data_IF_741573369186
#
_entry.id   IF_741573369186
#
_cell.length_a   1.000
_cell.length_b   1.000
_cell.length_c   1.000
_cell.angle_alpha   90.00
_cell.angle_beta   90.00
_cell.angle_gamma   90.00
#
_symmetry.space_group_name_H-M   'P 1'
#
loop_
_entity.id
_entity.type
_entity.pdbx_description
1 polymer ?
#
# COMPACT_ATOMS: atom_id res chain seq x y z
N UNK A 1 18.57 12.82 9.56
CA UNK A 1 16.82 13.09 9.54
C UNK A 1 16.64 14.04 10.66
N UNK A 2 15.66 14.51 10.49
CA UNK A 2 14.83 16.04 11.98
C UNK A 2 13.93 14.57 12.50
N UNK A 3 13.14 15.32 13.34
CA UNK A 3 12.08 15.02 13.87
C UNK A 3 10.60 15.39 13.36
N UNK A 4 10.63 16.65 12.22
CA UNK A 4 9.76 17.24 11.35
C UNK A 4 9.55 16.47 10.11
N UNK A 5 10.69 15.89 9.58
CA UNK A 5 11.17 14.76 8.56
C UNK A 5 9.82 13.45 8.77
N UNK A 6 10.65 13.06 10.10
CA UNK A 6 10.19 11.87 10.33
C UNK A 6 8.11 12.05 10.61
N UNK A 7 7.97 12.73 11.45
CA UNK A 7 6.50 13.17 11.50
C UNK A 7 5.50 13.07 10.27
N UNK A 8 6.15 14.18 9.58
CA UNK A 8 5.42 14.83 7.93
C UNK A 8 5.25 13.20 7.25
N UNK A 9 6.77 12.62 7.46
CA UNK A 9 6.25 10.97 6.67
C UNK A 9 5.27 10.19 7.11
N UNK A 10 5.39 10.48 8.67
CA UNK A 10 4.32 9.33 9.67
C UNK A 10 2.78 9.96 8.79
N UNK A 11 3.04 11.27 8.75
CA UNK A 11 1.18 11.49 8.55
C UNK A 11 0.83 10.85 7.26
N UNK A 12 1.81 11.39 5.79
CA UNK A 12 1.86 11.05 4.72
C UNK A 12 1.38 10.01 4.84
N UNK A 13 2.20 8.96 5.14
CA UNK A 13 2.08 7.26 5.28
C UNK A 13 0.33 6.91 5.64
N UNK A 14 0.55 7.24 6.94
CA UNK A 14 -0.98 6.96 7.26
C UNK A 14 -2.17 7.36 6.51
N UNK A 15 -2.11 8.59 5.88
CA UNK A 15 -2.93 9.37 4.79
C UNK A 15 -2.89 8.34 3.50
N UNK A 16 -1.80 7.96 3.03
CA UNK A 16 -1.82 7.65 1.94
C UNK A 16 -2.17 6.02 1.70
N UNK A 17 -1.93 5.10 3.50
CA UNK A 17 -2.70 3.86 3.69
C UNK A 17 -4.14 3.95 3.61
N UNK A 18 -4.63 5.35 4.43
CA UNK A 18 -6.06 5.21 4.40
C UNK A 18 -6.51 5.77 2.84
N UNK A 19 -6.22 6.38 2.14
CA UNK A 19 -6.42 6.16 0.53
C UNK A 19 -6.27 4.87 -0.04
N UNK A 20 -5.36 4.14 0.52
CA UNK A 20 -5.51 2.90 -0.50
C UNK A 20 -6.58 1.82 -0.26
N UNK A 21 -6.97 1.77 1.55
CA UNK A 21 -7.91 1.33 1.89
C UNK A 21 -9.41 2.13 1.31
N UNK A 22 -9.63 3.12 1.63
CA UNK A 22 -10.73 3.80 0.71
C UNK A 22 -10.83 3.95 -0.66
N UNK A 23 -10.07 3.57 -1.46
CA UNK A 23 -10.19 3.58 -2.74
C UNK A 23 -10.44 1.72 -3.36
N UNK A 24 -9.67 0.95 -2.34
CA UNK A 24 -9.98 -0.48 -2.58
C UNK A 24 -11.61 -1.08 -2.31
N UNK A 25 -11.82 -0.13 -1.23
CA UNK A 25 -13.53 -0.50 -0.93
C UNK A 25 -14.59 -0.06 -1.80
N UNK A 26 -14.16 1.29 -2.52
CA UNK A 26 -14.80 2.20 -3.56
C UNK A 26 -15.12 1.85 -4.52
N UNK A 27 -14.27 0.40 -5.31
CA UNK A 27 -13.99 0.06 -6.63
C UNK A 27 -15.38 -0.73 -7.13
N UNK A 28 -16.22 -1.28 -5.75
CA UNK A 28 -17.44 -1.71 -6.31
C UNK A 28 -18.72 -0.46 -7.11
N UNK A 29 -18.01 1.01 -6.55
CA UNK A 29 -18.60 2.12 -7.57
C UNK A 29 -18.24 2.25 -8.89
N UNK A 30 -17.34 1.60 -9.24
CA UNK A 30 -16.79 1.57 -10.25
C UNK A 30 -16.81 0.35 -11.16
N UNK A 31 -17.37 -0.74 -10.73
CA UNK A 31 -18.19 -1.86 -11.26
C UNK A 31 -17.24 -2.57 -11.26
N UNK A 32 -15.80 -2.52 -10.27
CA UNK A 32 -14.70 -3.14 -10.15
C UNK A 32 -14.94 -4.31 -8.96
N UNK A 33 -14.21 -4.96 -8.67
CA UNK A 33 -14.14 -5.76 -6.78
C UNK A 33 -13.81 -5.75 -5.70
N UNK A 34 -14.87 -5.06 -4.74
CA UNK A 34 -14.11 -5.12 -3.91
C UNK A 34 -12.70 -5.36 -3.04
N UNK A 35 -11.39 -5.35 -2.57
CA UNK A 35 -10.28 -5.73 -2.20
C UNK A 35 -10.42 -5.40 -0.82
N UNK A 36 -10.86 -6.28 0.26
CA UNK A 36 -10.63 -6.24 1.16
C UNK A 36 -9.73 -6.28 2.05
N UNK A 37 -8.46 -5.30 1.75
CA UNK A 37 -7.36 -5.66 2.40
C UNK A 37 -7.10 -5.89 3.83
N UNK A 38 -7.68 -5.13 4.85
CA UNK A 38 -7.41 -5.24 5.83
C UNK A 38 -8.35 -6.33 6.46
N UNK A 39 -9.24 -7.25 6.13
CA UNK A 39 -9.74 -8.96 6.30
C UNK A 39 -8.68 -9.53 5.70
N UNK A 40 -7.77 -9.31 4.82
CA UNK A 40 -6.95 -9.91 4.15
C UNK A 40 -5.44 -9.98 5.23
N UNK A 41 -5.16 -9.11 5.29
CA UNK A 41 -3.86 -9.01 6.66
C UNK A 41 -4.17 -9.06 7.59
N UNK A 42 -5.64 -9.06 8.28
CA UNK A 42 -6.34 -9.89 9.48
C UNK A 42 -5.77 -11.47 9.50
N UNK A 43 -6.18 -11.89 9.03
CA UNK A 43 -6.06 -13.33 8.54
C UNK A 43 -4.87 -13.86 8.07
N UNK A 44 -4.14 -13.14 7.30
CA UNK A 44 -2.41 -13.14 7.12
C UNK A 44 -1.71 -13.62 8.45
N UNK A 45 -1.74 -12.31 9.08
CA UNK A 45 -1.04 -12.09 10.50
C UNK A 45 -1.49 -12.46 11.21
N UNK A 46 -2.42 -12.57 11.78
CA UNK A 46 -2.96 -13.50 13.19
C UNK A 46 -4.50 -14.49 13.35
N UNK A 47 -4.05 -14.98 12.23
CA UNK A 47 -5.31 -16.31 11.29
C UNK A 47 -5.04 -17.28 12.01
N UNK A 48 -3.72 -17.67 11.95
CA UNK A 48 -2.94 -19.25 12.43
C UNK A 48 -2.30 -19.36 13.95
N UNK A 49 -2.78 -18.26 14.88
CA UNK A 49 -2.63 -18.22 16.23
C UNK A 49 -3.48 -19.23 17.32
N UNK A 50 -3.01 -19.97 17.94
CA UNK A 50 -3.37 -20.94 18.89
C UNK A 50 -4.88 -20.63 19.57
N UNK A 51 -5.56 -19.50 18.96
CA UNK A 51 -6.86 -19.30 19.71
C UNK A 51 -8.16 -19.28 18.52
N UNK A 52 -8.12 -19.93 17.38
CA UNK A 52 -9.09 -20.76 16.99
C UNK A 52 -9.92 -19.03 16.30
N UNK A 53 -9.87 -18.14 16.61
CA UNK A 53 -10.91 -17.32 16.53
C UNK A 53 -10.30 -15.99 15.07
N UNK A 54 -11.60 -15.98 14.52
CA UNK A 54 -11.19 -15.10 13.34
C UNK A 54 -10.65 -13.72 14.01
N UNK A 55 -9.56 -12.93 13.42
CA UNK A 55 -8.35 -12.30 14.06
C UNK A 55 -9.73 -10.82 13.31
N UNK A 56 -9.65 -9.65 14.39
CA UNK A 56 -10.23 -8.30 14.50
C UNK A 56 -9.72 -8.03 13.20
N UNK A 57 -10.58 -7.26 12.74
CA UNK A 57 -10.71 -6.32 11.43
C UNK A 57 -9.61 -5.14 11.76
N UNK A 58 -9.77 -4.70 12.49
CA UNK A 58 -8.96 -3.32 13.26
C UNK A 58 -7.47 -3.86 13.16
N UNK A 59 -7.44 -4.94 13.51
CA UNK A 59 -5.87 -5.26 13.94
C UNK A 59 -4.91 -5.68 12.56
N UNK A 60 -5.89 -5.80 11.00
CA UNK A 60 -5.18 -5.91 9.71
C UNK A 60 -5.37 -4.26 9.39
N UNK A 61 -6.24 -3.53 9.23
CA UNK A 61 -6.04 -2.13 9.65
C UNK A 61 -4.96 -1.33 9.71
N UNK A 62 -4.15 -1.89 11.17
CA UNK A 62 -3.29 -1.35 11.68
C UNK A 62 -1.72 -2.10 10.92
N UNK A 63 -1.87 -3.44 10.57
CA UNK A 63 -0.71 -3.67 9.50
C UNK A 63 -0.73 -2.55 8.68
N UNK A 64 -1.55 -2.59 7.46
CA UNK A 64 -1.69 -1.18 6.53
C UNK A 64 -1.35 -0.18 7.07
N UNK A 65 -1.72 0.36 8.07
CA UNK A 65 -1.59 1.91 8.50
C UNK A 65 0.39 1.71 8.68
N UNK A 66 0.59 0.77 9.16
CA UNK A 66 2.06 0.24 9.56
C UNK A 66 2.55 -0.05 8.19
N UNK A 67 2.32 -0.65 7.06
CA UNK A 67 2.88 -0.83 5.66
C UNK A 67 2.82 0.68 4.67
N UNK A 68 1.93 1.38 5.62
CA UNK A 68 2.15 2.69 4.42
C UNK A 68 2.87 3.75 5.23
N UNK A 69 3.22 3.86 6.45
CA UNK A 69 4.52 4.44 7.05
C UNK A 69 5.56 3.84 6.26
N UNK A 70 6.23 2.62 6.70
CA UNK A 70 7.15 2.17 6.17
C UNK A 70 7.73 2.55 4.67
N UNK A 71 6.59 2.14 3.79
CA UNK A 71 6.64 2.59 2.36
C UNK A 71 6.80 3.72 1.85
N UNK A 72 6.43 4.68 2.80
CA UNK A 72 6.43 6.20 2.44
C UNK A 72 7.87 6.47 3.07
N UNK A 73 8.16 6.16 4.19
CA UNK A 73 9.77 5.94 4.66
C UNK A 73 10.64 5.52 3.91
N UNK A 74 10.49 4.35 3.40
CA UNK A 74 11.29 3.71 2.19
C UNK A 74 11.65 5.29 1.05
N UNK A 75 10.31 4.57 0.26
CA UNK A 75 10.41 6.28 -0.34
C UNK A 75 11.21 7.28 -0.43
N UNK A 76 10.77 7.84 0.86
CA UNK A 76 11.34 9.44 1.22
C UNK A 76 12.43 9.69 1.42
N UNK A 77 13.66 8.19 2.25
CA UNK A 77 15.00 8.29 2.40
C UNK A 77 15.51 7.65 1.41
N UNK A 78 15.02 6.64 0.30
CA UNK A 78 16.07 5.92 -0.61
C UNK A 78 15.58 5.57 -1.88
N UNK A 79 14.14 4.96 -2.45
CA UNK A 79 13.81 4.97 -3.03
C UNK A 79 13.56 5.88 -4.35
N UNK A 80 13.25 7.52 -4.11
CA UNK A 80 12.93 8.60 -4.72
C UNK A 80 13.98 8.67 -5.59
N UNK A 81 15.08 8.20 -5.36
CA UNK A 81 16.64 8.44 -5.88
C UNK A 81 16.70 8.09 -7.38
N UNK A 82 16.01 6.75 -7.39
CA UNK A 82 15.83 5.98 -8.90
C UNK A 82 14.87 6.56 -9.71
N UNK A 83 13.72 7.30 -9.17
CA UNK A 83 12.67 7.17 -10.15
C UNK A 83 12.40 9.18 -10.58
N UNK A 84 12.49 8.78 -11.77
CA UNK A 84 12.66 10.08 -12.77
C UNK A 84 11.12 10.52 -12.88
N UNK A 85 11.08 11.57 -12.97
CA UNK A 85 10.06 12.91 -13.10
C UNK A 85 10.29 14.05 -12.26
N UNK A 86 8.57 14.67 -11.86
CA UNK A 86 8.47 15.39 -10.99
C UNK A 86 8.15 14.90 -9.64
N UNK A 87 7.97 15.16 -8.57
CA UNK A 87 7.47 14.27 -7.26
C UNK A 87 6.38 13.96 -7.14
N UNK A 88 5.26 13.88 -8.00
CA UNK A 88 3.66 13.35 -8.08
C UNK A 88 4.32 12.32 -9.39
N UNK A 89 4.77 12.02 -10.24
CA UNK A 89 5.50 11.26 -11.19
C UNK A 89 5.69 10.39 -10.26
N UNK A 90 6.81 10.88 -9.42
CA UNK A 90 7.40 9.86 -8.80
C UNK A 90 6.85 9.14 -7.93
N UNK A 91 5.70 9.29 -7.16
CA UNK A 91 4.58 9.20 -6.30
C UNK A 91 3.75 8.14 -7.05
N UNK A 92 3.24 8.22 -8.25
CA UNK A 92 2.74 7.32 -8.95
C UNK A 92 3.48 6.01 -9.42
N UNK A 93 4.81 6.39 -9.85
CA UNK A 93 5.46 5.49 -10.47
C UNK A 93 5.77 4.65 -9.13
N UNK A 94 6.18 4.91 -7.76
CA UNK A 94 6.19 4.21 -7.02
C UNK A 94 5.13 3.19 -6.71
N UNK A 95 3.76 4.24 -6.26
CA UNK A 95 2.68 2.83 -6.06
C UNK A 95 2.69 2.43 -7.56
N UNK A 96 2.89 1.85 -8.65
CA UNK A 96 2.44 0.99 -9.59
C UNK A 96 3.86 -0.06 -9.43
N UNK A 97 5.34 0.50 -8.89
CA UNK A 97 6.27 -0.69 -8.00
C UNK A 97 5.40 -0.88 -7.46
N UNK A 98 4.82 -0.90 -6.28
CA UNK A 98 4.52 -1.71 -5.03
C UNK A 98 3.17 -2.37 -5.08
N UNK A 99 2.55 -1.79 -6.29
CA UNK A 99 1.56 -2.89 -7.23
C UNK A 99 2.16 -3.88 -7.75
N UNK A 100 3.29 -3.79 -8.34
CA UNK A 100 3.81 -5.15 -9.26
C UNK A 100 4.57 -5.75 -7.91
N UNK A 101 5.35 -5.19 -7.32
CA UNK A 101 5.83 -6.30 -6.07
C UNK A 101 4.67 -6.98 -5.30
N UNK A 102 3.42 -6.75 -5.24
CA UNK A 102 2.34 -6.81 -3.94
C UNK A 102 1.54 -8.10 -5.21
N UNK A 103 1.65 -7.80 -6.40
CA UNK A 103 0.61 -8.90 -7.05
C UNK A 103 1.60 -9.90 -8.16
N UNK A 104 2.78 -9.97 -8.14
CA UNK A 104 3.87 -10.55 -8.40
C UNK A 104 4.38 -11.51 -7.34
N UNK A 105 4.75 -11.03 -6.39
CA UNK A 105 5.48 -11.69 -5.14
C UNK A 105 4.70 -11.74 -3.84
N UNK A 106 4.03 -10.72 -3.93
CA UNK A 106 3.16 -10.39 -2.60
C UNK A 106 1.72 -11.75 -2.43
N UNK A 107 1.07 -11.38 -3.15
CA UNK A 107 -0.22 -11.92 -3.07
C UNK A 107 -0.17 -13.75 -3.51
N UNK A 108 0.87 -14.13 -4.24
CA UNK A 108 0.96 -15.42 -4.82
C UNK A 108 1.72 -15.98 -3.66
N UNK A 109 2.72 -15.62 -3.00
CA UNK A 109 3.92 -16.53 -2.31
C UNK A 109 2.73 -16.10 -0.60
N UNK A 110 2.05 -15.09 -0.26
CA UNK A 110 1.73 -15.09 0.85
C UNK A 110 0.00 -15.44 1.02
N UNK A 111 -0.27 -14.74 -0.05
CA UNK A 111 -1.99 -15.10 0.15
C UNK A 111 -2.34 -16.08 -0.70
N UNK A 112 -1.56 -16.48 -1.60
CA UNK A 112 -2.29 -17.72 -2.78
C UNK A 112 -3.28 -17.69 -3.15
N UNK A 113 -3.37 -16.01 -3.74
CA UNK A 113 -4.28 -15.67 -4.71
C UNK A 113 -4.27 -15.93 -6.03
N UNK A 114 -3.09 -16.07 -6.43
CA UNK A 114 -2.45 -16.65 -7.85
C UNK A 114 -1.74 -14.76 -8.36
N UNK A 115 -1.50 -14.83 -9.26
CA UNK A 115 -0.61 -13.53 -10.04
C UNK A 115 -1.95 -12.34 -10.32
N UNK A 116 -2.05 -11.33 -9.48
CA UNK A 116 -2.25 -9.68 -9.26
C UNK A 116 -4.08 -10.34 -9.09
N UNK A 117 -3.68 -11.08 -8.02
CA UNK A 117 -5.33 -11.28 -7.30
C UNK A 117 -6.38 -12.61 -8.71
N UNK A 118 -5.82 -12.96 -9.43
CA UNK A 118 -6.40 -13.63 -10.57
C UNK A 118 -7.31 -14.81 -10.06
N UNK A 119 -7.31 -15.23 -8.88
CA UNK A 119 -8.01 -16.45 -8.87
C UNK A 119 -9.51 -15.52 -8.20
N UNK A 120 -9.48 -14.62 -7.65
CA UNK A 120 -10.49 -13.73 -6.57
C UNK A 120 -11.15 -13.63 -7.89
N UNK A 121 -10.93 -12.37 -9.28
CA UNK A 121 -11.61 -11.55 -10.18
C UNK A 121 -10.42 -11.25 -11.59
N UNK A 122 -11.07 -11.12 -12.67
CA UNK A 122 -10.69 -11.11 -13.86
C UNK A 122 -10.13 -9.39 -14.01
N UNK A 123 -10.95 -8.47 -13.40
CA UNK A 123 -9.95 -7.31 -12.79
C UNK A 123 -9.39 -6.85 -11.80
N UNK A 124 -9.36 -7.92 -10.68
CA UNK A 124 -8.88 -7.68 -9.21
C UNK A 124 -7.91 -7.01 -9.49
N UNK A 125 -6.83 -7.31 -10.41
CA UNK A 125 -5.24 -6.40 -10.61
C UNK A 125 -5.43 -4.85 -11.01
N UNK A 126 -6.73 -4.64 -12.06
CA UNK A 126 -6.90 -3.64 -12.06
C UNK A 126 -7.75 -2.70 -11.00
N UNK A 127 -8.45 -3.19 -10.11
CA UNK A 127 -8.99 -2.86 -8.84
C UNK A 127 -7.58 -2.43 -7.88
N UNK A 128 -6.92 -3.38 -7.71
CA UNK A 128 -5.62 -3.01 -6.83
C UNK A 128 -4.86 -1.82 -7.28
N UNK A 129 -4.84 -1.81 -8.53
CA UNK A 129 -3.95 -0.81 -9.00
C UNK A 129 -3.85 0.84 -8.99
N UNK A 130 -5.50 0.79 -9.10
CA UNK A 130 -6.44 2.25 -8.51
C UNK A 130 -5.99 2.51 -7.10
N UNK A 131 -6.04 1.34 -6.17
CA UNK A 131 -5.88 1.51 -5.27
C UNK A 131 -4.09 2.17 -4.95
N UNK A 132 -3.50 1.42 -4.96
CA UNK A 132 -1.74 1.65 -5.60
C UNK A 132 -1.33 2.84 -5.42
N UNK A 133 -2.18 3.41 -6.88
CA UNK A 133 -2.09 4.70 -7.51
C UNK A 133 -2.01 6.19 -6.71
N UNK A 134 -3.84 5.61 -6.02
CA UNK A 134 -4.22 6.45 -4.77
C UNK A 134 -3.08 6.73 -3.68
N UNK A 135 -2.60 5.19 -3.23
CA UNK A 135 -1.43 5.44 -2.18
C UNK A 135 0.08 6.71 -2.55
N UNK A 136 0.86 5.86 -4.36
CA UNK A 136 1.39 6.95 -4.79
C UNK A 136 1.27 8.13 -4.60
N UNK A 137 0.46 8.85 -5.58
CA UNK A 137 -0.16 9.51 -5.89
C UNK A 137 -0.22 10.78 -4.33
N UNK A 138 -0.07 10.62 -3.34
CA UNK A 138 -0.45 10.65 -2.12
C UNK A 138 0.87 10.80 -1.19
N UNK A 139 1.59 9.93 -1.54
CA UNK A 139 2.70 9.98 -0.88
C UNK A 139 4.06 11.20 -1.97
N UNK A 140 3.96 10.85 -3.58
CA UNK A 140 4.69 11.63 -4.43
C UNK A 140 3.93 13.39 -4.03
N UNK A 141 3.25 13.69 -3.40
CA UNK A 141 2.57 14.75 -3.27
C UNK A 141 2.66 15.44 -1.83
N UNK A 142 2.97 14.59 -0.80
CA UNK A 142 3.20 14.97 0.67
C UNK A 142 3.96 14.83 1.24
N UNK A 143 5.27 13.55 0.79
CA UNK A 143 6.48 12.86 1.72
C UNK A 143 7.66 14.13 1.32
N UNK A 144 8.10 14.36 2.25
CA UNK A 144 9.22 15.33 2.26
C UNK A 144 10.29 14.16 2.10
N UNK A 145 11.49 14.58 1.18
CA UNK A 145 12.43 13.77 0.72
C UNK A 145 13.75 14.05 1.14
N UNK A 146 14.60 13.40 1.88
CA UNK A 146 15.93 13.47 2.30
C UNK A 146 17.13 14.17 1.27
N UNK A 147 17.59 15.17 0.96
CA UNK A 147 18.91 15.52 -0.02
C UNK A 147 19.57 14.29 -0.09
N UNK A 148 19.54 13.64 -1.37
CA UNK A 148 20.61 12.94 -1.70
C UNK A 148 21.70 14.16 -1.52
N UNK A 149 23.12 13.18 -0.41
CA UNK A 149 24.54 13.40 -0.46
C UNK A 149 25.02 13.32 -2.33
N UNK A 150 25.00 14.36 -2.20
CA UNK A 150 26.22 14.48 -3.96
C UNK A 150 27.43 14.02 -3.67
#
# INVERSE_FOLDING_TARGET
>A
MTLEFIVQTVLTGLLAAYILLVMALWNTRLGLPRLDFAKAMAALTYGESFEGKDPPYWAGQIVIYINGVFFTLLYATYAVQFIPGTPLIQGAIWGVVLWAVSGIFYVPVYLREGFFLSHIHPMAWFASLIAHGGFGLIVGWLAPVLPMAS
#
